data_IF_870914568455
#
_entry.id   IF_870914568455
#
_cell.length_a   1.000
_cell.length_b   1.000
_cell.length_c   1.000
_cell.angle_alpha   90.00
_cell.angle_beta   90.00
_cell.angle_gamma   90.00
#
_symmetry.space_group_name_H-M   'P 1'
#
loop_
_entity.id
_entity.type
_entity.pdbx_description
1 polymer ?
#
# COMPACT_ATOMS: atom_id res chain seq x y z
N UNK A 1 -35.71 2.22 -21.36
CA UNK A 1 -35.05 2.48 -22.96
C UNK A 1 -33.46 2.26 -22.67
N UNK A 2 -32.79 1.33 -22.53
CA UNK A 2 -31.16 1.07 -22.77
C UNK A 2 -30.82 1.58 -24.11
N UNK A 3 -30.59 3.25 -24.02
CA UNK A 3 -30.08 3.54 -25.06
C UNK A 3 -28.49 3.32 -25.14
N UNK A 4 -27.92 1.90 -25.88
CA UNK A 4 -26.41 1.82 -26.45
C UNK A 4 -25.79 2.74 -26.76
N UNK A 5 -24.90 3.65 -25.92
CA UNK A 5 -24.18 4.22 -26.43
C UNK A 5 -23.24 3.88 -27.10
N UNK A 6 -22.79 4.38 -28.47
CA UNK A 6 -21.65 3.99 -29.45
C UNK A 6 -20.30 4.95 -28.65
N UNK A 7 -19.01 3.79 -29.48
CA UNK A 7 -17.74 4.28 -28.97
C UNK A 7 -17.61 5.29 -28.17
N UNK A 8 -17.51 6.28 -26.85
CA UNK A 8 -17.38 6.96 -26.43
C UNK A 8 -16.00 7.14 -26.19
N UNK A 9 -15.55 7.53 -26.92
CA UNK A 9 -14.22 8.54 -26.93
C UNK A 9 -14.15 9.41 -25.37
N UNK A 10 -14.24 8.38 -24.84
CA UNK A 10 -14.49 9.67 -23.13
C UNK A 10 -13.09 10.09 -22.36
N UNK A 11 -13.10 11.32 -21.75
CA UNK A 11 -12.34 12.52 -22.07
C UNK A 11 -11.26 11.03 -20.72
N UNK A 12 -10.27 11.20 -20.95
CA UNK A 12 -9.41 10.33 -19.89
C UNK A 12 -9.59 10.69 -18.43
N UNK A 13 -9.74 11.64 -17.97
CA UNK A 13 -10.56 11.88 -16.90
C UNK A 13 -11.96 10.91 -16.18
N UNK A 14 -12.59 11.00 -17.48
CA UNK A 14 -14.24 9.96 -17.05
C UNK A 14 -13.69 8.25 -16.74
N UNK A 15 -12.60 8.28 -17.58
CA UNK A 15 -12.45 6.34 -17.40
C UNK A 15 -12.10 6.55 -16.19
N UNK A 16 -11.10 7.47 -15.43
CA UNK A 16 -9.99 7.36 -14.26
C UNK A 16 -10.87 7.28 -13.10
N UNK A 17 -12.07 8.35 -13.29
CA UNK A 17 -13.18 8.46 -12.33
C UNK A 17 -14.31 7.52 -12.33
N UNK A 18 -14.81 6.76 -13.25
CA UNK A 18 -15.18 5.65 -13.19
C UNK A 18 -14.60 4.39 -12.91
N UNK A 19 -12.94 4.08 -12.78
CA UNK A 19 -12.22 3.57 -12.60
C UNK A 19 -12.26 3.59 -10.61
N UNK A 20 -11.82 4.97 -10.05
CA UNK A 20 -11.86 5.62 -8.74
C UNK A 20 -13.56 4.62 -8.25
N UNK A 21 -14.37 5.36 -8.98
CA UNK A 21 -16.41 5.25 -7.72
C UNK A 21 -15.60 3.77 -8.17
N UNK A 22 -15.30 2.43 -9.37
CA UNK A 22 -15.67 1.14 -8.90
C UNK A 22 -14.65 0.33 -8.05
N UNK A 23 -13.73 1.05 -7.85
CA UNK A 23 -12.74 0.43 -6.52
C UNK A 23 -12.41 0.99 -5.56
N UNK A 24 -13.30 2.13 -5.00
CA UNK A 24 -13.54 3.09 -3.95
C UNK A 24 -12.51 3.41 -3.11
N UNK A 25 -11.82 4.14 -4.22
CA UNK A 25 -10.72 5.42 -4.53
C UNK A 25 -11.16 6.79 -4.15
N UNK A 26 -10.07 6.86 -3.29
CA UNK A 26 -10.32 8.55 -2.95
C UNK A 26 -8.78 9.00 -3.48
N UNK A 27 -9.28 10.40 -3.86
CA UNK A 27 -7.79 10.95 -4.44
C UNK A 27 -7.24 11.54 -3.18
N UNK A 28 -5.91 11.92 -2.65
CA UNK A 28 -5.76 12.04 -1.95
C UNK A 28 -4.02 13.24 -2.28
N UNK A 29 -4.53 13.96 -3.31
CA UNK A 29 -3.00 14.58 -3.12
C UNK A 29 -3.53 15.87 -3.34
N UNK A 30 -3.39 16.79 -2.57
CA UNK A 30 -4.38 18.24 -2.04
C UNK A 30 -3.14 20.03 -2.56
N UNK A 31 -3.11 19.81 -3.74
CA UNK A 31 -2.23 20.37 -4.20
C UNK A 31 -1.45 20.61 -5.53
N UNK A 32 -0.68 21.73 -6.20
CA UNK A 32 -0.02 21.37 -7.47
C UNK A 32 0.79 20.34 -7.31
N UNK A 33 0.97 19.57 -8.41
CA UNK A 33 2.57 18.94 -8.76
C UNK A 33 3.05 19.19 -9.53
N UNK A 34 2.91 20.23 -10.48
CA UNK A 34 3.24 20.43 -11.93
C UNK A 34 3.29 22.10 -11.51
N UNK A 35 4.84 22.76 -11.90
CA UNK A 35 4.92 24.41 -11.31
C UNK A 35 5.41 24.62 -13.22
N UNK A 36 4.79 25.08 -13.96
CA UNK A 36 5.85 25.66 -15.37
C UNK A 36 5.27 27.46 -15.43
N UNK A 37 6.56 27.89 -14.90
CA UNK A 37 6.13 29.25 -14.65
C UNK A 37 5.67 29.78 -13.58
N UNK A 38 4.05 30.48 -14.22
CA UNK A 38 3.11 30.81 -13.40
C UNK A 38 1.98 30.28 -13.73
N UNK A 39 1.65 28.98 -14.57
CA UNK A 39 0.82 27.95 -14.43
C UNK A 39 1.24 26.92 -13.46
N UNK A 40 0.25 26.16 -12.45
CA UNK A 40 0.24 25.27 -11.65
C UNK A 40 -0.44 24.28 -11.64
N UNK A 41 -0.28 23.26 -11.66
CA UNK A 41 -1.25 21.81 -12.22
C UNK A 41 -0.82 21.09 -11.17
N UNK A 42 -2.37 20.18 -10.94
CA UNK A 42 -1.95 18.54 -10.06
C UNK A 42 -2.55 17.65 -11.23
N UNK A 43 -1.57 17.33 -11.56
CA UNK A 43 -1.62 16.26 -12.82
C UNK A 43 -1.05 14.73 -12.15
N UNK A 44 0.20 14.66 -11.30
CA UNK A 44 0.51 13.37 -10.60
C UNK A 44 -0.54 13.32 -9.34
N UNK A 45 -0.96 12.09 -9.72
CA UNK A 45 -2.43 11.85 -8.68
C UNK A 45 -1.81 10.65 -7.86
N UNK A 46 -2.34 10.79 -6.78
CA UNK A 46 -2.20 9.69 -5.35
C UNK A 46 -3.25 9.21 -5.46
N UNK A 47 -3.84 7.52 -5.09
CA UNK A 47 -5.38 7.15 -4.61
C UNK A 47 -5.08 5.81 -3.67
N UNK A 48 -5.42 6.20 -3.11
CA UNK A 48 -5.77 5.45 -1.55
C UNK A 48 -7.04 4.79 -1.80
N UNK A 49 -7.41 3.13 -1.54
CA UNK A 49 -8.43 2.29 -0.93
C UNK A 49 -9.05 3.36 0.53
N UNK A 50 -10.24 4.13 0.10
CA UNK A 50 -11.49 4.32 1.50
C UNK A 50 -10.70 3.21 2.86
N UNK A 51 -10.29 2.07 2.50
CA UNK A 51 -10.11 1.51 3.71
C UNK A 51 -8.64 1.23 4.40
N UNK A 52 -7.81 2.82 3.85
CA UNK A 52 -6.53 2.56 4.39
C UNK A 52 -6.84 3.31 5.35
N UNK A 53 -6.43 2.66 6.32
CA UNK A 53 -6.52 3.45 7.71
C UNK A 53 -5.27 4.60 8.12
N UNK A 54 -5.19 6.30 8.49
CA UNK A 54 -4.09 6.80 8.90
C UNK A 54 -2.84 7.28 7.29
N UNK A 55 -3.56 8.21 6.98
CA UNK A 55 -2.21 8.71 5.96
C UNK A 55 -1.93 9.77 5.93
N UNK A 56 -0.74 10.47 5.50
CA UNK A 56 -0.58 11.87 5.57
C UNK A 56 0.38 11.95 4.30
N UNK A 57 0.47 13.03 3.91
CA UNK A 57 0.56 13.43 2.20
C UNK A 57 1.20 14.50 2.29
N UNK A 58 2.69 14.89 1.71
CA UNK A 58 3.04 16.10 1.56
C UNK A 58 3.14 16.48 0.32
N UNK A 59 3.18 17.41 -0.48
CA UNK A 59 3.91 17.69 -2.00
C UNK A 59 5.07 18.28 -1.41
N UNK A 60 6.10 18.01 -1.90
CA UNK A 60 7.32 18.58 -2.05
C UNK A 60 8.44 19.15 -3.61
N UNK A 61 9.36 19.76 -3.35
CA UNK A 61 9.74 20.51 -4.29
C UNK A 61 10.65 18.93 -4.82
N UNK A 62 10.34 18.66 -6.06
CA UNK A 62 10.93 18.07 -6.99
C UNK A 62 11.86 17.75 -7.78
N UNK A 63 12.16 17.46 -9.10
CA UNK A 63 13.11 17.98 -10.16
C UNK A 63 12.51 18.24 -11.69
N UNK A 64 12.95 19.51 -11.76
CA UNK A 64 12.01 20.38 -13.00
C UNK A 64 11.37 21.37 -12.56
N UNK A 65 10.22 20.59 -13.35
CA UNK A 65 8.98 21.72 -13.17
C UNK A 65 7.68 20.88 -12.67
N UNK A 66 7.62 19.46 -12.21
CA UNK A 66 7.68 18.46 -11.59
C UNK A 66 7.91 18.72 -9.67
N UNK A 67 6.74 18.30 -8.95
CA UNK A 67 6.95 18.40 -7.63
C UNK A 67 6.89 16.83 -6.83
N UNK A 68 7.49 16.45 -6.14
CA UNK A 68 7.44 14.96 -5.41
C UNK A 68 6.20 15.04 -4.10
N UNK A 69 5.27 13.76 -4.92
CA UNK A 69 4.33 13.70 -3.77
C UNK A 69 4.62 12.83 -2.80
N UNK A 70 5.04 12.96 -1.57
CA UNK A 70 5.19 11.83 -0.49
C UNK A 70 4.12 11.51 0.32
N UNK A 71 3.86 10.17 0.79
CA UNK A 71 2.58 9.55 1.10
C UNK A 71 3.23 8.62 2.59
N UNK A 72 3.11 8.77 3.26
CA UNK A 72 3.28 8.05 4.76
C UNK A 72 1.84 7.88 5.10
N UNK A 73 1.91 5.96 5.01
CA UNK A 73 0.79 5.20 5.19
C UNK A 73 1.04 4.20 6.71
N UNK A 74 0.19 4.54 7.43
CA UNK A 74 0.11 3.69 8.65
C UNK A 74 -0.70 2.05 8.34
N UNK A 75 0.77 1.09 8.50
CA UNK A 75 0.39 -0.09 7.84
C UNK A 75 -0.19 -0.80 9.27
N UNK A 76 -1.44 -1.51 9.29
CA UNK A 76 -1.94 -2.11 10.72
C UNK A 76 -1.46 -3.42 10.10
N UNK A 77 -0.26 -4.15 10.75
CA UNK A 77 0.24 -5.15 10.53
C UNK A 77 -0.26 -6.09 11.27
N UNK A 78 -1.12 -7.19 10.52
CA UNK A 78 -1.87 -8.46 11.10
C UNK A 78 -0.93 -9.15 11.72
N UNK A 79 -0.02 -9.44 12.52
CA UNK A 79 0.75 -10.30 12.90
C UNK A 79 0.19 -11.36 13.09
N UNK A 80 -0.07 -12.49 12.07
CA UNK A 80 -0.77 -14.15 12.25
C UNK A 80 0.30 -14.54 13.03
N UNK A 81 -0.19 -14.63 14.75
CA UNK A 81 0.59 -15.66 15.22
C UNK A 81 0.43 -17.22 14.37
N UNK A 82 1.61 -17.87 13.85
CA UNK A 82 1.41 -18.91 13.67
C UNK A 82 1.57 -19.78 14.64
N UNK A 83 0.40 -20.49 14.71
CA UNK A 83 0.27 -21.50 16.20
C UNK A 83 1.63 -22.73 16.20
N UNK A 84 2.76 -22.39 16.66
CA UNK A 84 4.23 -22.77 16.90
C UNK A 84 3.58 -24.15 17.54
N UNK A 85 3.85 -25.67 16.05
CA UNK A 85 2.80 -26.82 16.85
C UNK A 85 4.38 -26.78 18.53
N UNK A 86 3.32 -27.44 19.24
CA UNK A 86 3.82 -28.30 20.73
C UNK A 86 4.19 -29.55 20.56
N UNK A 87 5.61 -29.44 19.94
CA UNK A 87 6.22 -30.77 20.19
C UNK A 87 6.10 -31.39 21.44
N UNK A 88 5.27 -32.37 22.41
CA UNK A 88 5.49 -32.35 23.21
C UNK A 88 6.61 -33.63 23.24
N UNK A 89 7.48 -33.12 24.05
CA UNK A 89 8.76 -33.88 23.96
C UNK A 89 8.97 -34.31 25.45
N UNK A 90 8.85 -35.97 25.46
CA UNK A 90 8.76 -36.72 26.34
C UNK A 90 10.35 -36.77 27.21
N UNK A 91 10.93 -36.05 27.77
CA UNK A 91 12.34 -36.75 28.45
C UNK A 91 12.08 -37.85 29.26
N UNK A 92 11.87 -39.09 29.05
CA UNK A 92 12.40 -40.14 30.06
C UNK A 92 13.74 -39.85 30.56
N UNK A 93 13.80 -39.98 32.25
CA UNK A 93 15.18 -39.79 32.80
C UNK A 93 16.12 -41.26 32.39
N UNK A 94 16.88 -41.10 32.01
CA UNK A 94 18.05 -42.44 31.71
C UNK A 94 19.22 -41.98 33.01
N UNK A 95 19.24 -42.50 33.77
CA UNK A 95 20.50 -42.24 34.89
C UNK A 95 22.04 -42.14 33.87
N UNK A 96 22.44 -41.33 33.79
CA UNK A 96 23.79 -41.77 33.44
C UNK A 96 25.36 -42.68 33.90
N UNK A 97 25.49 -43.39 33.39
CA UNK A 97 27.27 -43.54 33.70
C UNK A 97 28.06 -44.02 32.92
N UNK A 98 28.48 -42.69 32.82
CA UNK A 98 29.47 -42.42 32.31
C UNK A 98 30.90 -43.73 33.02
N UNK A 99 31.39 -44.60 31.72
CA UNK A 99 32.77 -45.23 32.11
C UNK A 99 33.67 -45.11 30.27
N UNK A 100 34.40 -44.13 31.45
CA UNK A 100 35.64 -44.24 30.00
C UNK A 100 36.54 -45.32 30.32
N UNK A 101 37.13 -45.67 28.81
CA UNK A 101 38.00 -46.64 28.51
C UNK A 101 38.64 -45.97 27.56
N UNK A 102 40.35 -45.83 27.99
CA UNK A 102 41.14 -45.49 27.35
C UNK A 102 42.25 -46.37 26.58
N UNK A 103 42.52 -47.08 25.58
CA UNK A 103 43.31 -47.83 25.08
C UNK A 103 44.50 -46.82 23.82
#
# INVERSE_FOLDING_TARGET
>A
MLALRGPQIGCHADTMLEIMAKHSLIQVVNGPTRIQGQCQTTLDLLFLSDKTFGYEVDIKDGICDHKVVVARLRIKHKINKVKTPTVNVMISKMPMTYQYWIT
#
